data_IF_219342956246
#
_entry.id   IF_219342956246
#
_cell.length_a   1.000
_cell.length_b   1.000
_cell.length_c   1.000
_cell.angle_alpha   90.00
_cell.angle_beta   90.00
_cell.angle_gamma   90.00
#
_symmetry.space_group_name_H-M   'P 1'
#
loop_
_entity.id
_entity.type
_entity.pdbx_description
1 polymer ?
#
# COMPACT_ATOMS: atom_id res chain seq x y z
N UNK A 1 24.84 -1.31 0.38
CA UNK A 1 23.97 -2.62 0.84
C UNK A 1 22.37 -1.55 1.57
N UNK A 2 21.53 -2.87 0.40
CA UNK A 2 19.94 -1.84 0.69
C UNK A 2 19.00 -2.80 0.85
N UNK A 3 19.03 -4.04 1.84
CA UNK A 3 18.09 -5.38 1.90
C UNK A 3 17.22 -5.13 2.77
N UNK A 4 17.35 -4.33 3.88
CA UNK A 4 16.33 -4.19 4.92
C UNK A 4 14.90 -3.50 4.61
N UNK A 5 14.77 -2.80 4.04
CA UNK A 5 13.64 -1.99 3.27
C UNK A 5 12.58 -2.91 2.79
N UNK A 6 13.26 -3.97 1.81
CA UNK A 6 12.17 -4.64 1.15
C UNK A 6 11.40 -5.56 2.15
N UNK A 7 11.83 -6.17 2.68
CA UNK A 7 11.02 -7.39 3.42
C UNK A 7 10.00 -6.77 4.55
N UNK A 8 9.39 -5.61 5.16
CA UNK A 8 8.46 -5.09 5.79
C UNK A 8 7.30 -4.07 4.58
N UNK A 9 8.16 -3.64 3.44
CA UNK A 9 7.53 -2.90 2.49
C UNK A 9 6.91 -4.55 1.66
N UNK A 10 7.52 -5.63 1.28
CA UNK A 10 6.98 -6.20 0.74
C UNK A 10 5.66 -6.85 0.91
N UNK A 11 5.07 -7.28 2.19
CA UNK A 11 3.90 -7.50 2.46
C UNK A 11 2.74 -6.39 1.94
N UNK A 12 3.26 -5.21 2.18
CA UNK A 12 2.66 -3.85 1.98
C UNK A 12 2.05 -3.71 0.66
N UNK A 13 3.40 -4.18 -0.34
CA UNK A 13 2.91 -3.94 -1.69
C UNK A 13 1.80 -5.06 -2.23
N UNK A 14 2.05 -6.29 -1.40
CA UNK A 14 1.41 -7.55 -2.16
C UNK A 14 -0.56 -7.50 -1.23
N UNK A 15 -0.34 -6.97 -0.07
CA UNK A 15 -1.63 -6.19 0.09
C UNK A 15 -2.36 -5.43 -0.93
N UNK A 16 -1.35 -4.35 -1.10
CA UNK A 16 -2.18 -3.25 -2.44
C UNK A 16 -2.57 -3.28 -3.71
N UNK A 17 -1.53 -4.92 -4.54
CA UNK A 17 -1.44 -5.23 -5.34
C UNK A 17 -3.00 -6.31 -5.33
N UNK A 18 -3.38 -6.78 -4.35
CA UNK A 18 -4.18 -7.39 -4.19
C UNK A 18 -5.86 -6.20 -3.81
N UNK A 19 -5.25 -5.31 -3.06
CA UNK A 19 -6.29 -4.61 -3.30
C UNK A 19 -6.90 -4.34 -4.66
N UNK A 20 -5.75 -3.61 -5.20
CA UNK A 20 -6.04 -2.99 -6.57
C UNK A 20 -6.82 -3.85 -7.49
N UNK A 21 -6.77 -5.21 -7.22
CA UNK A 21 -7.50 -6.16 -7.98
C UNK A 21 -8.68 -6.42 -7.43
N UNK A 22 -9.65 -5.71 -6.47
CA UNK A 22 -10.28 -5.72 -6.05
C UNK A 22 -10.88 -6.60 -4.85
N UNK A 23 -9.49 -7.66 -4.26
CA UNK A 23 -9.97 -8.79 -3.55
C UNK A 23 -9.98 -8.78 -1.98
N UNK A 24 -11.10 -9.00 -1.38
CA UNK A 24 -11.39 -8.63 -0.16
C UNK A 24 -10.76 -9.09 1.10
N UNK A 25 -10.35 -8.24 2.16
CA UNK A 25 -9.34 -8.64 3.11
C UNK A 25 -9.09 -10.03 3.34
N UNK A 26 -10.28 -10.73 3.87
CA UNK A 26 -10.08 -11.74 4.53
C UNK A 26 -9.30 -12.96 3.47
N UNK A 27 -10.09 -12.82 2.00
CA UNK A 27 -9.05 -13.80 1.22
C UNK A 27 -7.46 -13.13 1.20
N UNK A 28 -7.26 -11.87 1.26
CA UNK A 28 -6.23 -11.31 0.81
C UNK A 28 -5.36 -11.79 2.11
N UNK A 29 -6.00 -11.80 3.55
CA UNK A 29 -5.05 -12.30 4.89
C UNK A 29 -4.69 -13.62 4.52
N UNK A 30 -5.59 -14.77 4.03
CA UNK A 30 -5.26 -16.27 3.68
C UNK A 30 -3.81 -16.13 2.56
N UNK A 31 -4.01 -15.34 1.74
CA UNK A 31 -2.99 -15.40 0.82
C UNK A 31 -1.32 -15.09 1.37
N UNK A 32 -1.72 -14.02 2.07
CA UNK A 32 -0.55 -12.99 2.81
C UNK A 32 -0.06 -14.11 4.08
N UNK A 33 -0.54 -15.05 4.47
CA UNK A 33 -0.61 -15.19 5.68
C UNK A 33 -0.52 -14.69 7.33
N UNK A 34 -1.76 -14.03 6.92
CA UNK A 34 -1.69 -12.87 8.02
C UNK A 34 -3.33 -13.18 8.27
N UNK A 35 -3.38 -12.17 9.60
CA UNK A 35 -5.04 -11.86 10.23
C UNK A 35 -5.46 -11.14 9.49
N UNK A 36 -7.72 -10.70 9.09
CA UNK A 36 -7.64 -9.75 9.01
C UNK A 36 -7.63 -8.71 9.74
N UNK A 37 -7.30 -8.77 10.77
CA UNK A 37 -7.03 -6.90 11.58
C UNK A 37 -5.62 -7.10 11.44
N UNK A 38 -4.67 -7.66 11.23
CA UNK A 38 -3.42 -7.17 10.62
C UNK A 38 -3.71 -6.54 9.04
N UNK A 39 -4.17 -7.13 8.33
CA UNK A 39 -4.35 -6.70 6.91
C UNK A 39 -4.87 -5.39 6.61
N UNK A 40 -6.33 -4.80 7.69
CA UNK A 40 -6.92 -3.59 7.55
C UNK A 40 -5.59 -3.00 8.36
N UNK A 41 -4.94 -3.24 9.38
CA UNK A 41 -3.92 -2.33 10.04
C UNK A 41 -2.92 -1.69 9.22
N UNK A 42 -2.50 -2.64 7.70
CA UNK A 42 -1.43 -2.42 7.01
C UNK A 42 -2.19 -1.35 6.14
N UNK A 43 -3.32 -1.50 6.15
CA UNK A 43 -4.02 -0.50 4.97
C UNK A 43 -4.02 0.67 5.40
N UNK A 44 -4.92 0.34 6.70
CA UNK A 44 -4.86 1.81 7.38
C UNK A 44 -3.24 2.84 7.54
N UNK A 45 -2.01 2.39 7.77
CA UNK A 45 -0.69 2.85 7.78
C UNK A 45 -0.73 3.17 6.46
N UNK A 46 -1.07 2.37 5.02
CA UNK A 46 -0.49 2.75 3.76
C UNK A 46 -1.80 4.03 3.64
N UNK A 47 -2.47 4.41 4.03
CA UNK A 47 -3.68 5.60 3.98
C UNK A 47 -2.86 6.51 4.83
N UNK A 48 -2.38 5.99 6.04
CA UNK A 48 -1.65 7.46 6.68
C UNK A 48 -0.62 8.04 5.92
N UNK A 49 0.51 6.79 4.98
CA UNK A 49 1.49 6.99 4.32
C UNK A 49 1.14 8.12 3.47
N UNK A 50 -0.08 7.78 2.31
CA UNK A 50 -0.39 8.51 1.23
C UNK A 50 -0.82 9.67 1.73
N UNK A 51 -1.68 9.65 2.58
CA UNK A 51 -2.09 11.40 3.20
C UNK A 51 -0.73 12.27 3.76
N UNK A 52 0.26 11.57 4.21
CA UNK A 52 1.53 12.36 4.26
C UNK A 52 2.14 12.88 3.14
N UNK A 53 2.56 12.10 2.46
CA UNK A 53 3.32 12.20 1.00
C UNK A 53 1.92 12.95 -0.12
N UNK A 54 0.94 12.89 0.14
CA UNK A 54 0.06 13.83 -0.94
C UNK A 54 -0.15 15.18 -0.41
N UNK A 55 -0.12 15.37 0.99
CA UNK A 55 -0.85 16.12 1.32
C UNK A 55 -2.07 16.57 1.55
N UNK A 56 -2.74 15.35 1.03
CA UNK A 56 -4.03 14.97 1.23
C UNK A 56 -4.48 14.30 2.19
N UNK A 57 -5.47 14.96 3.19
CA UNK A 57 -6.19 14.37 4.51
C UNK A 57 -7.39 13.51 4.32
N UNK A 58 -7.87 13.53 2.74
CA UNK A 58 -8.97 12.84 2.17
C UNK A 58 -8.18 10.92 2.28
N UNK A 59 -6.78 10.60 2.09
CA UNK A 59 -6.25 9.71 2.53
C UNK A 59 -6.30 8.62 3.62
N UNK A 60 -6.34 9.87 4.49
CA UNK A 60 -6.60 9.21 5.71
C UNK A 60 -7.64 8.66 6.70
N UNK A 61 -8.82 9.16 5.82
CA UNK A 61 -9.84 9.07 6.27
C UNK A 61 -10.82 7.74 5.38
N UNK A 62 -11.22 7.40 6.21
CA UNK A 62 -11.97 6.12 6.30
C UNK A 62 -12.95 5.65 5.34
N UNK A 63 -13.60 6.91 5.03
CA UNK A 63 -15.09 6.50 4.16
C UNK A 63 -14.70 7.79 3.14
N UNK A 64 -13.74 8.46 2.99
CA UNK A 64 -13.50 8.91 1.61
C UNK A 64 -13.10 8.16 0.05
N UNK A 65 -12.11 7.23 0.63
CA UNK A 65 -11.37 6.11 -0.05
C UNK A 65 -11.67 4.83 -0.03
N UNK A 66 -12.16 4.40 -1.13
CA UNK A 66 -12.00 2.93 -0.90
C UNK A 66 -10.65 1.88 -0.78
N UNK A 67 -10.44 1.01 -0.45
CA UNK A 67 -9.11 0.26 0.03
C UNK A 67 -9.03 -0.46 -1.77
N UNK A 68 -9.44 -0.52 -2.79
CA UNK A 68 -8.83 -0.42 -4.32
C UNK A 68 -8.27 0.63 -4.39
N UNK A 69 -8.81 1.96 -4.37
CA UNK A 69 -8.12 3.04 -4.00
C UNK A 69 -6.87 3.43 -3.53
N UNK A 70 -6.68 2.84 -2.34
CA UNK A 70 -5.65 2.78 -1.70
C UNK A 70 -4.64 2.14 -2.18
N UNK A 71 -5.12 0.41 -2.34
CA UNK A 71 -4.19 -0.11 -3.47
C UNK A 71 -3.53 0.30 -4.33
N UNK A 72 -4.04 0.97 -5.02
CA UNK A 72 -3.87 1.58 -6.39
C UNK A 72 -2.62 2.48 -6.33
N UNK A 73 -3.59 3.71 -5.26
CA UNK A 73 -2.38 4.67 -5.15
C UNK A 73 -1.52 4.33 -4.05
N UNK A 74 -1.08 3.03 -3.77
CA UNK A 74 -0.20 2.70 -2.97
C UNK A 74 1.41 2.38 -4.49
N UNK A 75 0.51 1.67 -4.98
CA UNK A 75 1.34 0.76 -6.01
C UNK A 75 2.07 1.86 -7.37
N UNK A 76 0.60 2.82 -7.59
CA UNK A 76 1.69 3.75 -8.62
C UNK A 76 2.09 4.96 -7.46
N UNK A 77 2.36 5.02 -6.57
CA UNK A 77 3.34 5.70 -5.87
C UNK A 77 4.54 4.71 -5.84
N UNK A 78 4.67 3.70 -5.38
CA UNK A 78 5.71 2.58 -5.44
C UNK A 78 6.53 3.14 -6.63
N UNK A 79 5.81 2.65 -8.00
CA UNK A 79 6.61 2.71 -9.42
C UNK A 79 6.82 4.84 -9.59
N UNK A 80 6.24 5.42 -9.02
CA UNK A 80 7.17 6.72 -9.48
C UNK A 80 8.47 6.78 -8.46
N UNK A 81 8.57 6.27 -7.33
CA UNK A 81 9.85 6.46 -6.31
C UNK A 81 11.24 5.66 -7.31
N UNK A 82 10.39 4.29 -7.68
CA UNK A 82 10.97 3.28 -8.85
C UNK A 82 12.24 4.36 -10.00
N UNK A 83 10.80 5.13 -10.35
CA UNK A 83 11.46 6.18 -11.39
C UNK A 83 11.84 7.25 -11.34
N UNK A 84 11.44 8.15 -10.31
CA UNK A 84 12.68 9.33 -9.54
C UNK A 84 14.40 8.71 -9.42
N UNK A 85 14.24 7.21 -9.28
CA UNK A 85 15.91 6.81 -8.73
C UNK A 85 16.55 6.54 -10.39
N UNK A 86 15.66 6.72 -10.98
CA UNK A 86 16.91 6.77 -12.69
C UNK A 86 17.01 7.92 -13.17
N UNK A 87 18.81 8.75 -12.66
CA UNK A 87 19.36 9.46 -12.87
C UNK A 87 19.46 9.56 -14.48
N UNK A 88 18.93 10.52 -15.20
CA UNK A 88 19.09 10.93 -16.31
C UNK A 88 20.89 11.04 -16.43
N UNK A 89 20.86 9.94 -17.69
CA UNK A 89 22.37 10.11 -18.49
C UNK A 89 22.78 11.51 -18.63
#
# INVERSE_FOLDING_TARGET
MTRGRRREFGKAEEIASLLSRGIAYPTIAERVGLSTSQVKRRVHNMRLLLAKETGDSAWSDITGKTPVEVGQAYIARAEQLLDAEAPAE
#
